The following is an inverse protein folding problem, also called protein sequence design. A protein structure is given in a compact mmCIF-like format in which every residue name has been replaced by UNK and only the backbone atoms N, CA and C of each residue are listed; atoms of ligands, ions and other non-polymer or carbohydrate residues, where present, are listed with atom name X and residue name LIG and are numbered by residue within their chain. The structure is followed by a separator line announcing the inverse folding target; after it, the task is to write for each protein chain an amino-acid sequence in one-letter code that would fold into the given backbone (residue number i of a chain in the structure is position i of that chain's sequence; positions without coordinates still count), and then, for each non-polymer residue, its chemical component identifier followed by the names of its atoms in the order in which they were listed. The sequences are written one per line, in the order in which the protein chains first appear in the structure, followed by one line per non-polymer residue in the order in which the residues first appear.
data_IF_062670305750
#
_entry.id   IF_062670305750
#
_cell.length_a   1.000
_cell.length_b   1.000
_cell.length_c   1.000
_cell.angle_alpha   90.00
_cell.angle_beta   90.00
_cell.angle_gamma   90.00
#
_symmetry.space_group_name_H-M   'P 1'
#
loop_
_entity.id
_entity.type
_entity.pdbx_description
1 polymer ?
#
# COMPACT_ATOMS: atom_id res chain seq x y z
N UNK A 1 -10.06 29.44 57.51
CA UNK A 1 -9.70 30.92 56.29
C UNK A 1 -8.41 30.78 55.82
N UNK A 2 -7.60 30.90 56.47
CA UNK A 2 -6.14 31.05 56.01
C UNK A 2 -5.45 29.75 54.63
N UNK A 3 -5.79 28.19 54.84
CA UNK A 3 -5.95 27.17 54.04
C UNK A 3 -6.48 27.72 52.56
N UNK A 4 -7.41 28.32 52.35
CA UNK A 4 -8.05 28.27 51.09
C UNK A 4 -7.30 29.85 50.51
N UNK A 5 -6.96 30.62 50.90
CA UNK A 5 -6.34 31.49 50.22
C UNK A 5 -4.71 30.82 49.80
N UNK A 6 -4.27 30.18 50.13
CA UNK A 6 -2.93 29.43 49.80
C UNK A 6 -2.92 28.75 48.79
N UNK A 7 -4.25 28.29 48.37
CA UNK A 7 -4.48 27.59 47.30
C UNK A 7 -4.93 28.37 46.08
N UNK A 8 -5.41 29.28 46.49
CA UNK A 8 -5.47 30.39 45.30
C UNK A 8 -4.55 31.25 45.25
N UNK A 9 -3.55 31.35 45.94
CA UNK A 9 -2.37 32.09 45.68
C UNK A 9 -1.57 31.55 44.65
N UNK A 10 -1.03 29.44 44.86
CA UNK A 10 -0.54 28.65 44.33
C UNK A 10 -0.69 28.92 42.97
N UNK A 11 -1.91 28.30 42.78
CA UNK A 11 -2.55 28.33 41.15
C UNK A 11 -2.70 29.98 40.25
N UNK A 12 -2.34 30.88 41.15
CA UNK A 12 -2.08 32.21 40.19
C UNK A 12 -0.93 32.84 39.83
N UNK A 13 0.41 32.03 40.69
CA UNK A 13 1.42 31.87 40.77
C UNK A 13 1.75 30.92 39.29
N UNK A 14 0.92 30.07 38.75
CA UNK A 14 1.42 28.81 37.72
C UNK A 14 1.04 29.61 36.07
N UNK A 15 -0.45 30.89 36.27
CA UNK A 15 -0.86 30.77 35.14
C UNK A 15 0.11 31.86 34.47
N UNK A 16 0.60 32.89 35.83
CA UNK A 16 1.67 34.07 35.47
C UNK A 16 3.06 33.57 34.63
N UNK A 17 3.39 32.62 34.93
CA UNK A 17 4.67 31.89 35.08
C UNK A 17 4.69 32.00 33.12
N UNK A 18 3.42 31.17 32.76
CA UNK A 18 2.85 30.78 31.35
C UNK A 18 3.06 31.93 30.63
N UNK A 19 2.67 32.60 30.77
CA UNK A 19 2.50 34.49 30.48
C UNK A 19 3.80 34.88 30.26
N UNK A 20 5.09 35.09 31.15
CA UNK A 20 5.82 35.90 30.68
C UNK A 20 7.02 34.83 29.90
N UNK A 21 6.90 33.59 29.76
CA UNK A 21 7.98 33.01 29.02
C UNK A 21 7.21 33.03 27.82
N UNK A 22 5.78 33.18 27.28
CA UNK A 22 5.13 33.42 26.08
C UNK A 22 5.48 35.05 25.15
N UNK A 23 5.90 36.02 26.47
CA UNK A 23 6.21 37.17 25.70
C UNK A 23 7.88 37.31 25.92
N UNK A 24 8.85 36.51 26.14
CA UNK A 24 10.12 36.98 25.69
C UNK A 24 10.72 36.70 24.65
N UNK A 25 9.71 35.97 23.65
CA UNK A 25 9.96 35.62 21.82
C UNK A 25 10.35 36.54 21.48
N UNK A 26 10.26 37.35 21.40
CA UNK A 26 11.06 38.62 20.47
C UNK A 26 12.28 39.29 20.44
N UNK A 27 12.90 38.70 19.15
CA UNK A 27 14.13 39.45 19.09
C UNK A 27 15.36 39.74 19.75
N UNK A 28 16.62 38.43 19.47
CA UNK A 28 17.89 39.17 19.60
C UNK A 28 17.79 38.50 17.77
N UNK A 29 19.12 39.46 17.24
CA UNK A 29 19.65 39.77 15.47
C UNK A 29 21.18 38.55 16.08
N UNK A 30 21.53 37.20 16.04
CA UNK A 30 22.37 36.42 16.00
C UNK A 30 22.92 36.20 14.07
N UNK A 31 23.99 37.02 13.63
CA UNK A 31 24.19 36.42 12.53
C UNK A 31 24.82 34.58 12.56
N UNK A 32 24.10 33.91 12.34
CA UNK A 32 24.29 32.47 12.23
C UNK A 32 23.70 32.06 11.23
N UNK A 33 24.73 31.36 9.93
CA UNK A 33 24.18 30.67 9.13
C UNK A 33 23.05 30.32 9.29
N UNK A 34 22.20 30.31 8.17
CA UNK A 34 20.96 29.59 8.43
C UNK A 34 20.72 28.29 8.61
N UNK A 35 20.91 27.82 9.79
CA UNK A 35 20.85 26.07 10.14
C UNK A 35 19.31 26.10 9.33
N UNK A 36 19.06 25.56 8.58
CA UNK A 36 18.26 24.94 7.61
C UNK A 36 17.05 24.12 8.43
N UNK A 37 16.19 24.48 8.65
CA UNK A 37 14.65 24.44 9.34
C UNK A 37 14.55 22.96 8.73
N UNK A 38 14.99 21.59 9.35
CA UNK A 38 15.46 20.13 9.11
C UNK A 38 13.73 20.23 8.33
N UNK A 39 13.76 19.77 7.26
CA UNK A 39 12.36 19.26 6.16
C UNK A 39 11.61 18.33 7.17
N UNK A 40 10.82 19.21 7.82
CA UNK A 40 9.67 18.42 8.13
C UNK A 40 9.18 17.43 6.90
N UNK A 41 9.11 16.29 7.03
CA UNK A 41 8.25 15.26 6.23
C UNK A 41 9.23 14.77 5.06
N UNK A 42 10.46 14.17 5.02
CA UNK A 42 11.09 12.83 4.81
C UNK A 42 10.39 11.94 4.97
N UNK A 43 9.72 11.37 4.36
CA UNK A 43 9.26 9.98 4.58
C UNK A 43 10.48 9.20 4.28
N UNK A 44 10.80 8.58 5.44
CA UNK A 44 11.76 7.08 6.01
C UNK A 44 11.03 5.71 5.03
N UNK A 45 12.12 5.25 4.84
CA UNK A 45 11.98 3.40 3.87
C UNK A 45 13.33 2.89 4.73
N UNK A 46 13.18 2.48 5.59
CA UNK A 46 13.65 2.15 6.55
C UNK A 46 15.37 2.44 7.42
N UNK A 47 16.55 2.52 7.05
CA UNK A 47 17.19 3.32 7.80
C UNK A 47 17.41 4.72 6.24
N UNK A 48 16.82 5.10 5.93
CA UNK A 48 17.47 5.88 4.67
C UNK A 48 15.97 6.25 4.17
N UNK A 49 16.30 7.68 3.36
CA UNK A 49 15.06 8.39 2.90
C UNK A 49 14.54 7.69 1.46
N UNK A 50 12.89 7.77 1.47
CA UNK A 50 12.30 7.21 1.04
C UNK A 50 12.65 8.06 -0.43
N UNK A 51 12.47 7.43 -1.73
CA UNK A 51 12.56 7.69 -3.10
C UNK A 51 11.24 7.33 -3.73
N UNK A 52 10.09 7.91 -4.49
CA UNK A 52 9.35 7.73 -5.46
C UNK A 52 9.51 6.49 -6.70
N UNK A 53 9.14 5.49 -6.28
CA UNK A 53 9.99 4.01 -7.57
C UNK A 53 8.65 4.42 -8.74
N UNK A 54 7.18 4.79 -8.22
CA UNK A 54 6.05 4.62 -9.26
C UNK A 54 5.04 5.74 -8.10
N UNK A 55 4.34 5.88 -9.51
CA UNK A 55 3.20 6.91 -9.70
C UNK A 55 1.95 6.92 -10.39
N UNK A 56 1.14 6.75 -9.56
CA UNK A 56 -0.54 6.64 -10.71
C UNK A 56 -1.09 7.00 -10.08
N UNK A 57 -2.48 7.76 -11.30
CA UNK A 57 -3.63 8.74 -10.84
C UNK A 57 -4.46 7.67 -10.27
N UNK A 58 -5.69 8.32 -9.70
CA UNK A 58 -6.44 7.24 -9.18
C UNK A 58 -7.21 8.19 -8.31
N UNK A 59 -8.85 8.48 -8.83
CA UNK A 59 -9.87 9.04 -8.46
C UNK A 59 -9.56 10.72 -8.45
N UNK A 60 -8.91 11.41 -9.28
CA UNK A 60 -8.04 12.66 -8.96
C UNK A 60 -6.81 12.70 -8.19
N UNK A 61 -6.68 11.81 -7.59
CA UNK A 61 -5.43 12.44 -6.56
C UNK A 61 -4.14 11.31 -7.68
N UNK A 62 -2.97 12.00 -7.16
CA UNK A 62 -1.65 10.97 -7.14
C UNK A 62 -1.44 10.10 -5.92
N UNK A 63 -1.79 8.97 -6.64
CA UNK A 63 -0.78 7.81 -5.59
C UNK A 63 0.81 7.62 -6.31
N UNK A 64 1.63 7.66 -4.82
CA UNK A 64 3.00 7.45 -5.11
C UNK A 64 3.68 6.29 -4.26
N UNK A 65 4.01 5.39 -5.18
CA UNK A 65 4.87 3.91 -4.51
C UNK A 65 6.28 4.70 -4.35
N UNK A 66 6.51 4.17 -2.86
CA UNK A 66 7.77 5.23 -2.06
C UNK A 66 8.48 3.57 -1.67
N UNK A 67 10.04 3.80 -2.23
CA UNK A 67 10.83 2.64 -1.21
C UNK A 67 12.00 3.45 -1.20
N UNK A 68 12.89 2.38 -0.59
CA UNK A 68 14.40 2.89 -0.33
C UNK A 68 14.87 2.68 -1.72
N UNK A 69 16.00 2.77 -1.99
CA UNK A 69 17.36 2.46 -3.06
C UNK A 69 17.10 0.87 -3.48
N UNK A 70 16.93 -0.06 -2.68
CA UNK A 70 16.78 -1.45 -3.08
C UNK A 70 15.60 -1.69 -3.09
N UNK A 71 14.54 -1.32 -3.08
CA UNK A 71 12.64 -1.91 -3.06
C UNK A 71 12.74 -2.90 -1.66
N UNK A 72 13.39 -2.63 -0.54
CA UNK A 72 13.03 -3.63 0.19
C UNK A 72 11.91 -2.72 1.63
N UNK A 73 12.02 -1.30 1.68
CA UNK A 73 11.19 -0.55 2.66
C UNK A 73 10.01 -0.03 1.84
N UNK A 74 8.85 -0.53 1.31
CA UNK A 74 7.88 0.38 0.67
C UNK A 74 6.98 0.86 1.40
N UNK A 75 6.50 2.07 0.89
CA UNK A 75 5.27 3.18 1.62
C UNK A 75 4.74 3.12 0.15
N UNK A 76 3.35 3.52 0.60
CA UNK A 76 2.06 4.00 -0.23
C UNK A 76 1.73 5.30 0.22
N UNK A 77 1.81 6.05 -1.01
CA UNK A 77 1.62 7.88 -0.29
C UNK A 77 0.59 8.38 -1.23
N UNK A 78 -0.60 9.06 -0.50
CA UNK A 78 -2.21 9.02 -1.58
C UNK A 78 -2.09 11.03 -1.22
N UNK A 79 -2.10 11.53 -2.82
CA UNK A 79 -2.36 12.90 -2.64
C UNK A 79 -1.40 13.78 -3.18
N UNK A 80 0.14 13.07 -3.21
CA UNK A 80 1.52 13.57 -3.94
C UNK A 80 2.15 14.16 -2.60
N UNK A 81 3.54 14.96 -3.02
CA UNK A 81 4.37 15.22 -2.28
C UNK A 81 3.68 15.80 -0.80
N UNK A 82 4.12 15.57 0.20
CA UNK A 82 3.75 16.27 1.88
C UNK A 82 2.04 15.92 2.31
N UNK A 83 1.77 15.28 1.46
CA UNK A 83 0.29 14.23 1.77
C UNK A 83 0.30 13.46 3.31
N UNK A 84 -0.32 13.36 4.30
CA UNK A 84 -0.19 13.37 5.78
C UNK A 84 -0.63 11.14 5.19
N UNK A 85 -1.02 11.33 4.20
CA UNK A 85 -2.17 10.40 4.10
C UNK A 85 -0.56 8.90 3.39
N UNK A 86 0.05 8.29 4.26
CA UNK A 86 0.77 6.87 4.11
C UNK A 86 0.55 5.85 4.62
N UNK A 87 0.75 4.87 3.74
CA UNK A 87 0.29 3.69 3.91
C UNK A 87 1.58 2.60 4.46
N UNK A 88 1.47 1.71 5.16
CA UNK A 88 3.22 0.71 4.93
C UNK A 88 2.68 -0.26 4.14
N UNK A 89 3.68 -1.18 3.34
CA UNK A 89 3.81 -2.20 2.70
C UNK A 89 4.02 -3.19 3.11
N UNK A 90 3.03 -4.27 3.48
CA UNK A 90 3.51 -5.79 3.88
C UNK A 90 4.46 -5.95 3.00
N UNK A 91 4.51 -5.99 1.59
CA UNK A 91 5.26 -7.38 0.51
C UNK A 91 6.33 -7.24 0.86
N UNK A 92 6.96 -5.86 1.14
CA UNK A 92 8.27 -5.90 1.27
C UNK A 92 9.13 -6.55 2.42
N UNK A 93 8.03 -6.94 3.85
CA UNK A 93 8.52 -7.50 4.88
C UNK A 93 8.34 -9.35 4.29
N UNK A 94 7.90 -9.59 3.61
CA UNK A 94 7.91 -11.21 2.31
C UNK A 94 8.68 -11.21 1.64
N UNK A 95 9.84 -10.34 1.26
CA UNK A 95 10.93 -10.24 0.11
C UNK A 95 10.54 -9.86 -1.19
N UNK A 96 9.50 -9.29 -1.33
CA UNK A 96 9.29 -8.61 -2.50
C UNK A 96 10.07 -7.23 -2.78
N UNK A 97 10.51 -7.26 -3.95
CA UNK A 97 11.40 -6.27 -4.07
C UNK A 97 10.69 -4.97 -4.89
N UNK A 98 10.46 -3.75 -4.45
CA UNK A 98 9.83 -2.46 -5.56
C UNK A 98 10.25 -2.01 -6.41
N UNK A 99 9.66 -1.71 -7.84
CA UNK A 99 9.78 -0.90 -8.38
C UNK A 99 9.02 -0.21 -9.39
N UNK A 100 9.71 0.66 -10.80
CA UNK A 100 8.93 1.35 -11.35
C UNK A 100 7.02 0.57 -11.97
N UNK A 101 6.92 -0.87 -11.43
CA UNK A 101 6.21 -1.38 -12.21
C UNK A 101 5.38 -1.95 -11.22
N UNK A 102 5.39 -1.46 -9.83
CA UNK A 102 4.93 -2.12 -8.51
C UNK A 102 4.08 -1.58 -8.17
N UNK A 103 3.22 -0.75 -8.67
CA UNK A 103 2.12 0.27 -8.31
C UNK A 103 1.43 -0.44 -9.62
N UNK A 104 -0.55 -0.42 -9.34
CA UNK A 104 -1.27 -0.15 -10.65
C UNK A 104 -2.02 0.05 -9.77
N UNK A 105 -3.33 0.72 -9.93
CA UNK A 105 -4.66 1.42 -9.53
C UNK A 105 -5.39 1.27 -10.32
N UNK A 106 -6.59 1.61 -9.75
CA UNK A 106 -7.98 1.31 -10.40
C UNK A 106 -8.92 2.33 -9.67
N UNK A 107 -9.54 3.51 -10.69
CA UNK A 107 -10.59 4.06 -9.93
C UNK A 107 -12.05 3.70 -10.58
N UNK A 108 -12.43 3.58 -9.21
CA UNK A 108 -14.23 2.96 -8.84
C UNK A 108 -14.41 3.74 -8.05
N UNK A 109 -15.50 2.91 -7.77
CA UNK A 109 -16.87 3.93 -6.16
C UNK A 109 -15.93 3.28 -5.53
N UNK A 110 -15.46 2.15 -5.70
CA UNK A 110 -13.98 1.75 -4.67
C UNK A 110 -13.04 1.55 -5.22
N UNK A 111 -12.45 3.07 -5.30
CA UNK A 111 -11.29 2.67 -5.71
C UNK A 111 -10.33 1.57 -4.91
N UNK A 112 -9.01 1.15 -5.74
CA UNK A 112 -8.20 -0.02 -5.36
C UNK A 112 -6.67 0.54 -5.92
N UNK A 113 -5.14 0.61 -5.21
CA UNK A 113 -4.04 0.31 -5.49
C UNK A 113 -3.31 -0.81 -5.09
N UNK A 114 -3.02 -1.95 -6.24
CA UNK A 114 -2.49 -3.09 -5.93
C UNK A 114 -0.58 -2.75 -6.05
N UNK A 115 -0.27 -2.24 -4.69
CA UNK A 115 1.40 -3.12 -4.72
C UNK A 115 1.79 -4.02 -4.90
N UNK A 116 3.09 -4.54 -5.59
CA UNK A 116 3.24 -6.00 -6.09
C UNK A 116 4.56 -5.71 -6.45
N UNK A 117 5.43 -7.00 -6.16
CA UNK A 117 6.66 -7.09 -6.66
C UNK A 117 7.39 -8.50 -6.56
N UNK A 118 8.79 -8.70 -7.31
CA UNK A 118 9.02 -10.12 -7.26
C UNK A 118 9.12 -10.13 -5.75
N UNK A 119 9.76 -11.55 -5.45
CA UNK A 119 10.03 -12.63 -4.92
C UNK A 119 11.06 -13.92 -5.41
N UNK A 120 11.28 -14.53 -4.53
CA UNK A 120 12.46 -16.23 -4.58
C UNK A 120 10.97 -17.11 -5.11
N UNK A 121 9.59 -16.74 -4.67
CA UNK A 121 8.74 -17.75 -4.60
C UNK A 121 7.95 -17.27 -5.94
N UNK A 122 8.13 -16.17 -6.57
CA UNK A 122 7.15 -15.67 -7.38
C UNK A 122 7.18 -14.13 -7.22
N UNK A 123 5.51 -13.66 -7.49
CA UNK A 123 5.05 -12.48 -7.46
C UNK A 123 4.38 -12.28 -5.74
N UNK A 124 4.66 -10.89 -4.97
CA UNK A 124 4.05 -10.78 -4.07
C UNK A 124 3.45 -9.99 -3.99
N UNK A 125 1.61 -9.38 -3.90
CA UNK A 125 1.22 -8.05 -3.47
C UNK A 125 0.36 -7.79 -2.82
N UNK A 126 -0.05 -6.97 -2.59
CA UNK A 126 -1.26 -6.22 -1.34
C UNK A 126 -1.76 -5.44 -1.90
N UNK A 127 -3.14 -5.66 -1.63
CA UNK A 127 -4.23 -4.12 -2.13
C UNK A 127 -4.80 -3.44 -1.26
N UNK A 128 -4.85 -1.76 -1.12
CA UNK A 128 -4.68 -0.71 -0.29
C UNK A 128 -5.99 0.28 -1.15
N UNK A 129 -6.73 0.24 -0.59
CA UNK A 129 -9.12 0.52 -0.59
C UNK A 129 -9.01 1.98 -0.68
N UNK A 130 -9.35 2.68 -1.36
CA UNK A 130 -10.63 4.38 -0.83
C UNK A 130 -11.67 3.41 -0.20
N UNK A 131 -11.98 4.24 1.01
CA UNK A 131 -13.51 4.13 1.30
C UNK A 131 -13.15 5.35 2.05
N UNK A 132 -14.25 6.29 0.94
CA UNK A 132 -14.10 7.72 1.53
C UNK A 132 -13.61 8.51 2.45
N UNK A 133 -12.27 9.01 1.55
CA UNK A 133 -11.35 9.54 1.36
C UNK A 133 -10.25 8.71 2.26
N UNK A 134 -10.53 7.56 3.13
CA UNK A 134 -9.45 6.65 3.66
C UNK A 134 -9.00 5.62 2.87
N UNK A 135 -7.73 5.39 2.87
CA UNK A 135 -6.92 4.60 2.22
C UNK A 135 -6.13 3.97 3.45
N UNK A 136 -6.59 2.38 3.04
CA UNK A 136 -6.20 1.17 4.17
C UNK A 136 -5.98 0.15 3.41
N UNK A 137 -5.31 -0.73 3.72
CA UNK A 137 -5.07 -2.41 3.06
C UNK A 137 -6.23 -2.26 3.26
N UNK A 138 -6.42 -3.80 2.50
CA UNK A 138 -7.35 -4.83 2.56
C UNK A 138 -7.55 -5.86 3.46
N UNK A 139 -8.65 -6.48 3.99
CA UNK A 139 -8.83 -7.18 5.06
C UNK A 139 -7.79 -8.30 5.15
N UNK A 140 -7.66 -9.16 3.74
CA UNK A 140 -6.47 -10.15 3.45
C UNK A 140 -5.26 -9.38 3.10
N UNK A 141 -4.04 -9.23 3.67
CA UNK A 141 -3.15 -8.04 3.70
C UNK A 141 -2.03 -8.83 2.49
N UNK A 142 -2.01 -9.71 2.21
CA UNK A 142 -0.85 -10.51 1.01
C UNK A 142 -1.67 -11.51 -0.10
N UNK A 143 -1.08 -11.38 -0.98
CA UNK A 143 -1.37 -12.25 -2.10
C UNK A 143 0.50 -12.75 -2.38
N UNK A 144 0.07 -13.93 -3.11
CA UNK A 144 1.33 -14.61 -3.63
C UNK A 144 0.57 -15.34 -4.84
N UNK A 145 1.52 -15.09 -6.06
CA UNK A 145 1.44 -16.25 -7.55
C UNK A 145 2.69 -16.75 -7.48
N UNK A 146 2.84 -17.85 -7.54
CA UNK A 146 3.88 -18.87 -8.28
C UNK A 146 3.63 -18.79 -10.29
N UNK A 147 2.67 -18.11 -10.76
CA UNK A 147 2.95 -18.73 -11.82
C UNK A 147 2.51 -16.51 -12.87
N UNK A 148 2.89 -15.77 -12.05
CA UNK A 148 3.92 -14.39 -12.10
C UNK A 148 3.01 -13.28 -13.01
N UNK A 149 1.45 -13.37 -12.44
CA UNK A 149 0.81 -12.49 -12.33
C UNK A 149 0.06 -12.32 -11.05
N UNK A 150 -0.15 -10.78 -10.61
CA UNK A 150 -1.51 -10.65 -9.76
C UNK A 150 -1.92 -9.67 -10.36
N UNK A 151 -3.11 -9.04 -10.70
CA UNK A 151 -3.56 -7.65 -11.29
C UNK A 151 -4.93 -7.57 -10.45
N UNK A 152 -5.24 -5.95 -11.25
CA UNK A 152 -6.99 -5.39 -10.35
C UNK A 152 -7.55 -5.74 -11.76
N UNK A 153 -8.54 -5.90 -12.06
CA UNK A 153 -9.55 -5.75 -12.94
C UNK A 153 -10.79 -5.76 -12.40
N UNK A 154 -11.80 -5.49 -12.97
CA UNK A 154 -13.29 -5.62 -12.50
C UNK A 154 -14.12 -6.96 -13.58
N UNK A 155 -14.50 -7.84 -12.69
CA UNK A 155 -14.96 -8.99 -13.26
C UNK A 155 -15.97 -9.36 -13.28
N UNK A 156 -16.87 -9.17 -11.67
CA UNK A 156 -17.98 -9.27 -11.51
C UNK A 156 -18.72 -8.28 -11.33
N UNK A 157 -18.23 -7.27 -11.01
CA UNK A 157 -19.14 -5.71 -10.86
C UNK A 157 -17.98 -4.72 -11.13
N UNK A 158 -18.41 -3.03 -11.69
CA UNK A 158 -17.76 -1.91 -12.34
C UNK A 158 -17.98 -0.96 -10.61
N UNK A 159 -18.27 -1.55 -9.70
CA UNK A 159 -18.27 -0.52 -8.28
C UNK A 159 -17.16 -1.14 -7.69
N UNK A 160 -16.12 -2.10 -8.14
CA UNK A 160 -14.64 -2.56 -6.84
C UNK A 160 -13.94 -3.11 -8.47
N UNK A 161 -13.09 -3.07 -8.18
CA UNK A 161 -11.99 -3.92 -8.86
C UNK A 161 -12.12 -5.45 -8.49
N UNK A 162 -11.32 -6.19 -9.00
CA UNK A 162 -11.11 -7.37 -8.37
C UNK A 162 -10.12 -7.47 -8.84
N UNK A 163 -9.55 -8.86 -7.44
CA UNK A 163 -7.89 -9.07 -7.50
C UNK A 163 -8.00 -10.62 -7.89
N UNK A 164 -6.88 -10.50 -9.40
CA UNK A 164 -6.77 -11.85 -9.72
C UNK A 164 -5.43 -12.08 -9.48
N UNK A 165 -5.08 -13.47 -9.24
CA UNK A 165 -3.70 -14.37 -8.42
C UNK A 165 -3.92 -15.20 -9.81
N UNK A 166 -2.70 -15.92 -10.44
CA UNK A 166 -2.42 -16.71 -11.34
C UNK A 166 -1.55 -17.54 -10.09
N UNK A 167 -2.05 -19.11 -10.48
CA UNK A 167 -1.63 -19.91 -10.20
C UNK A 167 -0.99 -21.30 -10.74
N UNK A 168 -0.30 -21.77 -10.10
CA UNK A 168 0.31 -23.17 -10.91
C UNK A 168 -1.02 -24.14 -10.03
N UNK A 169 -1.37 -25.25 -10.67
CA UNK A 169 -2.62 -25.97 -10.16
C UNK A 169 -1.55 -27.13 -9.30
N UNK A 170 -2.10 -27.69 -8.54
CA UNK A 170 -1.29 -28.25 -7.35
C UNK A 170 -0.51 -29.84 -8.58
N UNK A 171 0.45 -29.99 -7.42
CA UNK A 171 1.34 -31.12 -8.00
C UNK A 171 2.22 -31.89 -7.08
N UNK A 172 2.58 -33.22 -7.29
CA UNK A 172 3.12 -34.05 -6.49
C UNK A 172 4.41 -34.27 -6.23
N UNK A 173 5.16 -33.40 -7.30
CA UNK A 173 6.55 -33.89 -7.60
C UNK A 173 7.09 -32.24 -8.16
N UNK A 174 8.65 -32.33 -7.88
CA UNK A 174 9.22 -31.06 -8.14
C UNK A 174 9.08 -31.07 -9.82
N UNK A 175 9.27 -32.27 -10.55
CA UNK A 175 9.30 -32.40 -12.14
C UNK A 175 7.51 -31.52 -12.45
N UNK A 176 7.05 -32.57 -12.08
CA UNK A 176 5.31 -32.02 -12.16
C UNK A 176 5.12 -30.36 -11.95
N UNK A 177 5.63 -30.21 -10.89
CA UNK A 177 5.58 -28.93 -10.61
C UNK A 177 6.34 -27.62 -11.42
N UNK A 178 7.34 -28.31 -12.51
CA UNK A 178 7.83 -26.92 -13.35
C UNK A 178 6.61 -27.34 -15.07
N UNK A 179 6.12 -28.22 -14.93
CA UNK A 179 5.14 -28.42 -16.23
C UNK A 179 3.36 -28.18 -15.87
N UNK A 180 3.28 -27.62 -14.32
CA UNK A 180 1.72 -27.60 -13.81
C UNK A 180 0.92 -26.80 -14.70
N UNK A 181 -0.27 -26.70 -15.14
CA UNK A 181 -0.92 -25.98 -15.34
C UNK A 181 -1.61 -24.85 -14.84
N UNK A 182 -1.41 -23.84 -15.00
CA UNK A 182 -2.16 -22.88 -14.20
C UNK A 182 -3.19 -21.91 -14.34
N UNK A 183 -3.87 -21.61 -13.58
CA UNK A 183 -5.39 -20.94 -13.46
C UNK A 183 -5.26 -19.69 -12.78
N UNK A 184 -6.15 -18.91 -12.48
CA UNK A 184 -6.44 -17.70 -11.93
C UNK A 184 -7.42 -17.97 -11.13
N UNK A 185 -7.16 -17.17 -9.61
CA UNK A 185 -7.67 -17.27 -8.04
C UNK A 185 -8.86 -15.21 -8.40
N UNK A 186 -9.96 -15.47 -8.43
CA UNK A 186 -10.14 -13.94 -8.59
C UNK A 186 -10.87 -14.03 -7.34
N UNK A 187 -10.33 -12.80 -6.81
CA UNK A 187 -10.82 -12.24 -4.88
C UNK A 187 -11.88 -10.74 -5.66
N UNK A 188 -12.51 -10.78 -4.56
CA UNK A 188 -13.16 -9.78 -4.31
C UNK A 188 -11.91 -8.69 -3.27
N UNK A 189 -12.30 -7.32 -3.31
CA UNK A 189 -11.66 -6.35 -2.35
C UNK A 189 -11.74 -6.83 -0.64
N UNK A 190 -12.56 -7.75 -0.25
CA UNK A 190 -12.99 -8.21 1.31
C UNK A 190 -11.93 -9.56 1.41
N UNK A 191 -10.99 -10.07 0.29
CA UNK A 191 -10.52 -11.35 0.21
C UNK A 191 -11.23 -12.30 -0.20
N UNK A 192 -12.32 -12.40 -0.16
CA UNK A 192 -13.88 -13.99 -0.64
C UNK A 192 -13.10 -13.86 -2.01
N UNK A 193 -12.69 -15.46 -2.16
CA UNK A 193 -12.54 -15.78 -3.51
C UNK A 193 -14.12 -15.89 -4.38
N UNK A 194 -14.19 -15.72 -5.29
CA UNK A 194 -15.06 -14.97 -6.31
C UNK A 194 -15.08 -16.57 -7.48
N UNK A 195 -13.98 -17.14 -7.51
CA UNK A 195 -14.00 -18.32 -8.29
C UNK A 195 -12.49 -18.20 -9.05
N UNK A 196 -12.42 -19.09 -9.95
CA UNK A 196 -11.35 -19.81 -10.35
C UNK A 196 -11.30 -19.71 -11.88
N UNK A 197 -10.57 -19.69 -13.21
CA UNK A 197 -10.93 -19.72 -14.02
C UNK A 197 -10.47 -21.49 -14.38
N UNK A 198 -10.71 -22.27 -15.55
CA UNK A 198 -10.47 -23.38 -16.06
C UNK A 198 -8.80 -23.43 -15.45
N UNK A 199 -8.38 -24.41 -16.07
CA UNK A 199 -6.50 -24.59 -16.19
C UNK A 199 -6.19 -24.53 -17.41
N UNK A 200 -5.22 -24.01 -17.98
CA UNK A 200 -4.53 -23.67 -18.89
C UNK A 200 -2.92 -24.37 -19.02
N UNK A 201 -1.94 -24.61 -20.18
CA UNK A 201 -1.30 -25.35 -20.10
C UNK A 201 0.10 -24.43 -19.64
N UNK A 202 -0.18 -23.23 -20.22
CA UNK A 202 1.00 -21.61 -20.07
C UNK A 202 0.08 -21.11 -19.21
N UNK A 203 1.18 -19.72 -18.32
CA UNK A 203 0.80 -18.74 -18.15
C UNK A 203 0.36 -17.47 -19.31
N UNK A 204 1.38 -17.35 -20.15
CA UNK A 204 0.60 -17.06 -21.35
C UNK A 204 -0.91 -17.75 -22.29
N UNK A 205 -1.33 -18.15 -21.49
CA UNK A 205 -2.61 -18.88 -22.06
C UNK A 205 -3.79 -18.20 -21.57
N UNK A 206 -3.37 -17.49 -20.38
CA UNK A 206 -4.19 -17.14 -19.38
C UNK A 206 -5.05 -15.94 -20.32
N UNK A 207 -6.16 -15.87 -19.79
CA UNK A 207 -6.64 -14.53 -20.53
C UNK A 207 -6.52 -13.13 -20.13
N UNK A 208 -6.30 -12.52 -21.39
CA UNK A 208 -5.77 -10.97 -20.51
C UNK A 208 -4.29 -11.04 -20.58
N UNK A 209 -3.44 -12.25 -20.97
CA UNK A 209 -1.77 -12.50 -20.24
C UNK A 209 -1.07 -10.71 -20.84
N UNK A 210 -0.62 -10.46 -20.33
CA UNK A 210 0.24 -10.39 -19.05
C UNK A 210 -0.60 -9.85 -17.86
N UNK A 211 -1.62 -8.70 -18.40
CA UNK A 211 -2.47 -8.10 -17.32
C UNK A 211 -3.92 -8.99 -17.03
N UNK A 212 -3.65 -10.36 -16.84
CA UNK A 212 -4.80 -11.08 -17.03
C UNK A 212 -6.34 -10.46 -16.06
N UNK A 213 -7.07 -10.94 -17.04
CA UNK A 213 -8.30 -10.01 -16.93
C UNK A 213 -8.98 -10.94 -17.30
N UNK A 214 -9.57 -11.92 -16.41
CA UNK A 214 -10.68 -12.97 -17.44
C UNK A 214 -11.95 -12.38 -17.17
N UNK A 215 -12.97 -13.44 -17.56
CA UNK A 215 -14.49 -12.46 -17.30
C UNK A 215 -15.30 -13.39 -16.50
N UNK A 216 -16.34 -12.91 -16.04
CA UNK A 216 -17.26 -13.59 -15.48
C UNK A 216 -17.58 -14.66 -15.78
N UNK A 217 -17.67 -15.15 -17.23
CA UNK A 217 -18.34 -16.64 -17.16
C UNK A 217 -17.25 -17.31 -18.06
N UNK A 218 -15.67 -17.16 -17.04
CA UNK A 218 -14.62 -18.24 -17.22
C UNK A 218 -14.63 -18.26 -15.81
N UNK A 219 -15.40 -17.34 -14.58
CA UNK A 219 -15.00 -18.36 -13.16
C UNK A 219 -15.91 -19.47 -13.19
N UNK A 220 -15.37 -20.67 -12.49
CA UNK A 220 -15.88 -21.60 -11.47
C UNK A 220 -15.80 -21.62 -9.92
N UNK A 221 -16.80 -21.64 -9.58
CA UNK A 221 -17.20 -22.03 -8.30
C UNK A 221 -15.68 -22.75 -7.17
N UNK A 222 -15.54 -24.07 -8.27
CA UNK A 222 -14.39 -24.83 -7.26
C UNK A 222 -12.92 -24.38 -8.38
N UNK A 223 -12.23 -24.29 -7.37
CA UNK A 223 -10.61 -24.20 -7.73
C UNK A 223 -10.25 -25.50 -8.02
N UNK A 224 -9.01 -25.97 -9.19
CA UNK A 224 -8.37 -26.96 -8.90
C UNK A 224 -7.30 -27.27 -7.36
#
# INVERSE_FOLDING_TARGET
MVTAALAALVTAAALIGVAVLRHQTEAAPTTGEPAAAAPNGVTQCGTGACQVVASQPVDGKTVDLLADSAGDNGKLRVGGPGSPIVVETSTTSLGARLNNTSLSCVTATVSACLVRGPSRDGLIGQVVINRGDSWRPAEATTYSSDAGAITLHSVVSSDAPDLIVAKKAPCNSPTACRSAAVYAQVYNLTGSLLGCTPTYRTASSLPGWPDVAPTRAQLRAECP
#
